data_IF_050364344267
#
_entry.id   IF_050364344267
#
_cell.length_a   1.000
_cell.length_b   1.000
_cell.length_c   1.000
_cell.angle_alpha   90.00
_cell.angle_beta   90.00
_cell.angle_gamma   90.00
#
_symmetry.space_group_name_H-M   'P 1'
#
loop_
_entity.id
_entity.type
_entity.pdbx_description
1 polymer ?
#
# COMPACT_ATOMS: atom_id res chain seq x y z
N UNK A 1 12.09 7.63 6.84
CA UNK A 1 10.74 9.30 6.81
C UNK A 1 10.81 10.38 7.58
N UNK A 2 10.96 11.39 7.90
CA UNK A 2 10.64 11.95 9.50
C UNK A 2 9.67 12.27 9.48
N UNK A 3 9.29 11.14 10.59
CA UNK A 3 7.76 10.70 11.05
C UNK A 3 7.94 12.59 12.21
N UNK A 4 8.05 13.76 12.45
CA UNK A 4 8.12 14.45 13.69
C UNK A 4 6.73 15.54 13.81
N UNK A 5 6.77 16.08 14.80
CA UNK A 5 5.71 17.25 14.92
C UNK A 5 6.08 18.05 13.85
N UNK A 6 5.42 18.91 13.28
CA UNK A 6 5.18 19.88 12.36
C UNK A 6 4.49 21.24 12.89
N UNK A 7 4.91 22.26 13.79
CA UNK A 7 4.28 23.29 14.13
C UNK A 7 3.01 24.01 13.03
N UNK A 8 2.00 24.58 13.70
CA UNK A 8 1.00 24.89 13.04
C UNK A 8 0.47 23.63 12.28
N UNK A 9 0.65 22.53 12.45
CA UNK A 9 -0.16 21.68 12.23
C UNK A 9 -0.75 20.35 13.19
N UNK A 10 -1.70 20.39 13.14
CA UNK A 10 -2.84 19.17 14.02
C UNK A 10 -2.20 17.99 13.95
N UNK A 11 -1.28 17.55 14.78
CA UNK A 11 -0.46 16.19 14.85
C UNK A 11 -0.98 15.51 15.73
N UNK A 12 -1.26 13.90 15.27
CA UNK A 12 -1.50 13.17 16.30
C UNK A 12 -0.26 11.66 15.91
N UNK A 13 0.35 11.41 17.08
CA UNK A 13 1.42 10.53 17.22
C UNK A 13 0.55 9.14 18.06
N UNK A 14 0.53 8.12 17.73
CA UNK A 14 -0.14 7.00 18.22
C UNK A 14 0.51 5.86 17.08
N UNK A 15 0.77 4.41 17.51
CA UNK A 15 0.95 3.21 16.70
C UNK A 15 -0.25 3.25 16.20
N UNK A 16 0.09 2.54 14.79
CA UNK A 16 -1.06 2.12 13.82
C UNK A 16 -1.61 1.16 14.28
N UNK A 17 -0.97 0.14 14.88
CA UNK A 17 -1.20 -1.53 15.13
C UNK A 17 -1.86 -1.55 16.32
N UNK A 18 -2.29 -0.70 17.02
CA UNK A 18 -3.02 0.13 17.66
C UNK A 18 -4.47 0.80 17.37
N UNK A 19 -5.54 -0.14 17.14
CA UNK A 19 -6.66 0.23 17.10
C UNK A 19 -6.96 1.71 17.95
N UNK A 20 -6.98 1.56 19.52
CA UNK A 20 -7.14 2.05 20.41
C UNK A 20 -6.72 3.57 20.43
N UNK A 21 -5.56 3.33 20.10
CA UNK A 21 -4.60 4.79 20.20
C UNK A 21 -4.88 5.67 18.64
N UNK A 22 -5.15 4.73 17.79
CA UNK A 22 -5.48 5.90 16.22
C UNK A 22 -6.70 6.20 16.42
N UNK A 23 -7.84 5.94 17.09
CA UNK A 23 -9.37 5.94 16.94
C UNK A 23 -9.40 7.03 16.91
N UNK A 24 -9.03 8.33 18.64
CA UNK A 24 -9.15 9.98 18.75
C UNK A 24 -8.98 10.92 17.20
N UNK A 25 -7.51 9.97 16.32
CA UNK A 25 -7.03 10.48 15.17
C UNK A 25 -8.50 10.83 13.94
N UNK A 26 -9.46 9.93 13.97
CA UNK A 26 -10.52 9.99 13.35
C UNK A 26 -11.51 10.81 13.38
N UNK A 27 -11.78 11.09 14.60
CA UNK A 27 -13.18 11.90 14.73
C UNK A 27 -13.83 13.21 13.80
N UNK A 28 -14.47 13.20 13.60
CA UNK A 28 -14.82 14.50 12.72
C UNK A 28 -14.13 14.54 11.51
N UNK A 29 -13.26 13.60 10.99
CA UNK A 29 -12.83 13.57 9.65
C UNK A 29 -14.01 12.92 8.85
N UNK A 30 -13.27 13.26 7.50
CA UNK A 30 -14.56 13.16 6.11
C UNK A 30 -13.68 12.46 5.46
N UNK A 31 -13.03 12.31 5.20
CA UNK A 31 -11.68 11.78 4.36
C UNK A 31 -10.51 11.04 5.04
N UNK A 32 -9.72 10.05 4.60
CA UNK A 32 -8.72 9.50 5.00
C UNK A 32 -7.80 9.57 4.43
N UNK A 33 -6.45 9.85 3.78
CA UNK A 33 -5.51 9.31 2.55
C UNK A 33 -4.49 8.22 4.06
N UNK A 34 -4.26 7.33 3.43
CA UNK A 34 -3.68 5.85 4.21
C UNK A 34 -2.64 6.48 3.42
N UNK A 35 -1.43 6.72 3.93
CA UNK A 35 -0.01 6.19 3.24
C UNK A 35 1.14 5.30 4.65
N UNK A 36 0.58 5.21 5.29
CA UNK A 36 1.51 4.47 6.38
C UNK A 36 1.77 2.85 5.78
N UNK A 37 2.84 2.61 5.56
CA UNK A 37 3.11 1.11 5.14
C UNK A 37 5.22 1.38 5.76
N UNK A 38 5.75 0.19 6.11
CA UNK A 38 6.97 0.11 5.65
C UNK A 38 7.23 -0.32 4.38
N UNK A 39 8.21 0.67 3.81
CA UNK A 39 8.30 0.23 2.56
C UNK A 39 9.59 -0.18 1.93
N UNK A 40 10.13 -1.45 2.52
CA UNK A 40 11.34 -1.44 2.29
C UNK A 40 11.04 -2.82 1.51
N UNK A 41 12.28 -3.34 0.71
CA UNK A 41 11.90 -4.87 -0.11
C UNK A 41 12.74 -5.04 0.37
N UNK A 42 13.58 -5.25 1.62
CA UNK A 42 14.58 -6.19 2.17
C UNK A 42 13.98 -6.33 3.71
N UNK A 43 12.46 -6.32 4.26
CA UNK A 43 11.58 -5.82 5.45
C UNK A 43 11.25 -7.28 5.81
N UNK A 44 11.36 -8.22 6.89
CA UNK A 44 10.96 -9.53 7.26
C UNK A 44 9.46 -9.38 7.05
N UNK A 45 8.98 -10.70 7.34
CA UNK A 45 7.29 -10.74 7.91
C UNK A 45 7.19 -9.83 9.05
N UNK A 46 8.04 -9.82 9.93
CA UNK A 46 7.42 -9.53 11.33
C UNK A 46 7.43 -7.57 11.45
N UNK A 47 8.47 -7.34 10.67
CA UNK A 47 8.36 -5.70 10.19
C UNK A 47 7.72 -5.23 9.56
N UNK A 48 6.80 -5.78 8.39
CA UNK A 48 5.09 -5.74 7.51
C UNK A 48 4.58 -5.91 8.41
N UNK A 49 4.08 -7.62 8.71
CA UNK A 49 2.75 -7.55 9.50
C UNK A 49 2.11 -6.30 10.50
N UNK A 50 2.83 -5.43 11.29
CA UNK A 50 2.16 -5.13 12.15
C UNK A 50 1.76 -3.73 11.39
N UNK A 51 2.38 -2.94 10.81
CA UNK A 51 2.25 -1.48 10.55
C UNK A 51 1.41 -2.00 8.88
N UNK A 52 2.12 -2.87 8.22
CA UNK A 52 0.81 -3.00 6.68
C UNK A 52 0.07 -3.61 6.62
N UNK A 53 -0.04 -4.51 7.50
CA UNK A 53 -1.56 -5.52 7.45
C UNK A 53 -2.37 -4.67 8.49
N UNK A 54 -2.02 -5.29 10.16
CA UNK A 54 -2.64 -4.73 10.78
C UNK A 54 -2.78 -3.61 11.28
N UNK A 55 -2.20 -2.65 11.04
CA UNK A 55 -2.06 -1.21 10.77
C UNK A 55 -3.27 -0.68 10.28
N UNK A 56 -2.89 -1.13 8.85
CA UNK A 56 -4.16 -1.32 7.59
C UNK A 56 -5.79 -1.10 7.79
N UNK A 57 -5.73 -2.16 8.68
CA UNK A 57 -6.80 -2.74 9.18
C UNK A 57 -8.00 -2.00 10.01
N UNK A 58 -6.98 -1.65 11.42
CA UNK A 58 -7.26 -0.87 11.92
C UNK A 58 -7.18 0.60 11.40
N UNK A 59 -6.74 0.81 10.77
CA UNK A 59 -7.02 2.39 9.55
C UNK A 59 -8.67 2.26 9.41
N UNK A 60 -9.35 1.31 8.26
CA UNK A 60 -10.27 0.83 7.72
C UNK A 60 -11.31 0.86 8.96
N UNK A 61 -11.01 0.27 10.54
CA UNK A 61 -12.12 -0.12 11.35
C UNK A 61 -12.29 1.43 12.14
N UNK A 62 -11.45 1.87 12.37
CA UNK A 62 -11.18 3.28 12.81
C UNK A 62 -11.87 4.54 11.92
N UNK A 63 -12.08 4.26 10.60
CA UNK A 63 -12.68 4.99 9.78
C UNK A 63 -14.15 4.90 10.04
N UNK A 64 -14.46 3.30 9.89
CA UNK A 64 -15.49 2.84 9.96
C UNK A 64 -16.20 3.25 11.00
N UNK A 65 -15.59 3.11 11.88
CA UNK A 65 -16.21 3.87 13.67
C UNK A 65 -16.68 5.35 13.73
N UNK A 66 -15.74 6.05 12.76
CA UNK A 66 -16.27 7.50 12.90
C UNK A 66 -16.52 7.87 12.10
N UNK A 67 -17.20 6.79 10.99
CA UNK A 67 -18.22 7.57 9.94
C UNK A 67 -17.79 8.29 9.11
N UNK A 68 -16.34 8.14 8.69
CA UNK A 68 -15.28 8.82 7.65
C UNK A 68 -16.01 7.94 6.33
N UNK A 69 -16.18 8.99 5.55
CA UNK A 69 -16.63 8.81 4.33
C UNK A 69 -16.10 8.37 3.21
N UNK A 70 -14.70 8.23 3.52
CA UNK A 70 -14.19 7.76 1.99
C UNK A 70 -12.60 7.94 2.45
N UNK A 71 -12.04 6.57 2.16
CA UNK A 71 -10.51 6.43 2.25
C UNK A 71 -10.17 6.41 0.95
N UNK A 72 -8.91 7.23 1.05
CA UNK A 72 -7.72 6.54 -0.41
C UNK A 72 -6.45 5.80 0.62
N UNK A 73 -6.30 4.93 -0.38
CA UNK A 73 -5.06 4.03 -0.07
C UNK A 73 -4.25 3.90 -1.07
N UNK A 74 -3.21 3.96 -0.62
CA UNK A 74 -2.33 4.28 -1.49
C UNK A 74 -1.47 2.72 -1.86
N UNK A 75 -2.22 1.80 -2.72
CA UNK A 75 -1.35 0.97 -3.08
C UNK A 75 -0.16 0.98 -3.57
N UNK A 76 0.55 -0.29 -4.13
CA UNK A 76 2.15 -0.13 -5.08
C UNK A 76 2.40 -0.97 -6.29
N UNK A 77 2.98 -0.35 -6.80
CA UNK A 77 3.48 -1.63 -8.08
C UNK A 77 3.71 -2.53 -8.02
N UNK A 78 4.59 -2.93 -6.70
CA UNK A 78 4.92 -3.89 -6.03
C UNK A 78 3.93 -5.20 -6.77
N UNK A 79 2.46 -4.88 -6.23
CA UNK A 79 1.69 -6.02 -6.25
C UNK A 79 1.55 -6.78 -7.42
N UNK A 80 1.84 -5.84 -8.57
CA UNK A 80 1.90 -6.59 -9.71
C UNK A 80 3.35 -6.55 -10.28
N UNK A 81 4.19 -6.49 -10.11
CA UNK A 81 5.93 -6.05 -10.90
C UNK A 81 6.34 -7.48 -11.12
N UNK A 82 5.61 -8.81 -10.32
CA UNK A 82 6.26 -10.17 -10.62
C UNK A 82 5.76 -10.36 -11.95
N UNK A 83 4.66 -9.82 -12.48
CA UNK A 83 4.90 -10.19 -13.91
C UNK A 83 5.53 -10.05 -14.95
N UNK A 84 6.72 -9.30 -14.55
CA UNK A 84 8.00 -8.61 -15.24
C UNK A 84 8.88 -9.54 -15.36
N UNK A 85 8.43 -11.27 -14.87
CA UNK A 85 9.55 -12.64 -14.77
C UNK A 85 8.95 -12.84 -15.82
N UNK A 86 7.83 -12.97 -16.65
CA UNK A 86 7.66 -13.42 -18.02
C UNK A 86 7.55 -12.69 -18.72
N UNK A 87 7.68 -13.20 -20.11
CA UNK A 87 7.57 -12.72 -21.57
C UNK A 87 6.20 -12.56 -21.51
N UNK A 88 6.07 -11.42 -22.59
CA UNK A 88 6.49 -10.21 -23.37
C UNK A 88 6.95 -9.28 -22.18
N UNK A 89 6.15 -9.23 -20.78
CA UNK A 89 6.30 -8.43 -19.95
C UNK A 89 8.21 -7.63 -18.96
N UNK A 90 8.37 -9.06 -18.90
CA UNK A 90 10.10 -8.82 -18.97
C UNK A 90 11.14 -8.25 -20.39
N UNK A 91 10.65 -8.03 -21.18
CA UNK A 91 11.59 -7.54 -22.26
C UNK A 91 11.24 -6.43 -22.54
N UNK A 92 9.77 -5.54 -22.11
CA UNK A 92 8.71 -4.51 -21.75
C UNK A 92 9.74 -3.49 -20.86
N UNK A 93 9.58 -4.35 -19.63
CA UNK A 93 10.38 -3.88 -18.84
C UNK A 93 12.05 -3.05 -19.07
N UNK A 94 12.84 -4.07 -19.43
CA UNK A 94 13.81 -4.07 -20.26
C UNK A 94 14.55 -3.15 -21.32
N UNK A 95 13.12 -2.47 -22.06
CA UNK A 95 13.05 -1.92 -23.20
C UNK A 95 13.65 -2.68 -24.35
N UNK A 96 13.15 -3.93 -24.27
CA UNK A 96 13.74 -4.54 -25.62
C UNK A 96 12.70 -5.00 -26.67
N UNK A 97 12.21 -3.93 -27.27
CA UNK A 97 10.97 -3.72 -27.45
C UNK A 97 10.67 -4.98 -29.10
N UNK A 98 12.24 -5.11 -29.67
CA UNK A 98 12.51 -6.01 -30.54
C UNK A 98 12.29 -7.28 -30.84
N UNK A 99 12.04 -7.70 -29.55
CA UNK A 99 11.65 -9.22 -28.89
C UNK A 99 10.41 -9.45 -28.51
N UNK A 100 9.42 -8.13 -28.72
CA UNK A 100 7.84 -8.39 -28.15
C UNK A 100 7.28 -8.55 -29.84
N UNK A 101 6.04 -8.93 -29.69
CA UNK A 101 5.06 -9.04 -30.51
C UNK A 101 4.32 -7.54 -30.66
N UNK A 102 4.34 -6.79 -31.45
CA UNK A 102 2.89 -5.80 -31.57
C UNK A 102 1.52 -5.91 -31.29
N UNK A 103 1.30 -7.01 -30.99
CA UNK A 103 0.08 -7.71 -30.27
C UNK A 103 0.36 -8.54 -28.71
N UNK A 104 0.57 -7.86 -27.97
CA UNK A 104 1.16 -8.60 -26.08
C UNK A 104 -0.38 -8.71 -25.92
N UNK A 105 -0.86 -9.14 -24.61
CA UNK A 105 -1.26 -8.90 -23.87
C UNK A 105 -1.31 -7.97 -22.81
N UNK A 106 -2.16 -6.49 -22.40
CA UNK A 106 -1.76 -5.70 -22.11
C UNK A 106 -2.26 -6.25 -20.83
N UNK A 107 -1.65 -5.45 -19.75
CA UNK A 107 -2.11 -5.49 -18.17
C UNK A 107 -2.92 -4.73 -17.65
N UNK A 108 -4.06 -4.80 -16.94
CA UNK A 108 -5.17 -4.01 -17.06
C UNK A 108 -5.36 -4.49 -15.39
N UNK A 109 -6.34 -3.38 -15.04
CA UNK A 109 -7.43 -3.69 -13.69
C UNK A 109 -8.05 -5.47 -13.21
N UNK A 110 -8.22 -5.29 -14.48
CA UNK A 110 -8.82 -6.91 -14.16
C UNK A 110 -7.38 -8.11 -14.08
N UNK A 111 -6.93 -7.57 -14.64
CA UNK A 111 -5.23 -8.94 -14.19
C UNK A 111 -5.23 -9.44 -12.76
N UNK A 112 -4.90 -10.41 -12.25
CA UNK A 112 -4.49 -10.81 -11.12
C UNK A 112 -3.11 -9.79 -10.77
N UNK A 113 -3.48 -10.12 -9.60
CA UNK A 113 -2.29 -9.39 -8.55
C UNK A 113 -1.09 -10.15 -8.60
N UNK A 114 0.10 -9.77 -8.90
CA UNK A 114 1.58 -10.80 -8.94
C UNK A 114 2.54 -9.71 -8.08
N UNK A 115 2.26 -9.82 -6.86
CA UNK A 115 3.07 -9.34 -5.84
C UNK A 115 4.28 -9.68 -6.07
N UNK A 116 5.27 -9.24 -6.14
CA UNK A 116 6.75 -9.09 -6.18
C UNK A 116 7.30 -9.16 -4.06
N UNK A 117 7.92 -9.91 -3.90
CA UNK A 117 8.42 -10.21 -1.83
C UNK A 117 6.99 -9.79 -1.55
N UNK A 118 7.79 -10.22 -0.08
CA UNK A 118 6.90 -9.80 1.27
C UNK A 118 5.71 -8.36 1.04
N UNK A 119 6.57 -7.43 0.89
CA UNK A 119 6.63 -6.18 0.84
C UNK A 119 5.09 -5.83 -0.10
N UNK A 120 5.27 -6.74 -1.71
CA UNK A 120 4.01 -5.83 -2.45
C UNK A 120 2.98 -6.68 -1.99
N UNK A 121 3.04 -8.34 -1.62
CA UNK A 121 2.28 -9.02 -0.60
C UNK A 121 0.87 -8.71 0.38
N UNK A 122 1.86 -8.22 1.14
CA UNK A 122 1.08 -6.81 2.41
C UNK A 122 0.16 -5.73 1.83
N UNK A 123 0.55 -5.27 0.42
CA UNK A 123 -0.16 -4.01 -0.09
C UNK A 123 -1.44 -4.89 -0.96
N UNK A 124 -1.62 -5.75 -2.00
CA UNK A 124 -2.86 -6.68 -2.13
C UNK A 124 -3.61 -6.13 -1.20
N UNK A 125 -3.71 -6.50 -0.06
CA UNK A 125 -4.76 -6.81 1.01
C UNK A 125 -5.81 -5.26 1.25
N UNK A 126 -4.85 -4.39 0.67
CA UNK A 126 -5.76 -2.84 1.22
C UNK A 126 -6.29 -2.31 -0.16
#
# INVERSE_FOLDING_TARGET
MNRRHVSGLECYQADIANLEEIQPAFDKQDVVVHLAAVADGGATWDDLLAPNIIGTYNVFEAARRAGVKRIIYASSGSTISDWERESPYGEIVKGDYNQVSENWPKLTHESITRPSGLYGCTKVWG
#
